data_IF_400471409849
#
_entry.id   IF_400471409849
#
_cell.length_a   1.000
_cell.length_b   1.000
_cell.length_c   1.000
_cell.angle_alpha   90.00
_cell.angle_beta   90.00
_cell.angle_gamma   90.00
#
_symmetry.space_group_name_H-M   'P 1'
#
loop_
_entity.id
_entity.type
_entity.pdbx_description
1 polymer ?
#
# COMPACT_ATOMS: atom_id res chain seq x y z
N UNK A 1 -14.52 -17.95 15.94
CA UNK A 1 -15.00 -17.33 14.15
C UNK A 1 -15.05 -18.79 13.57
N UNK A 2 -16.32 -19.11 13.03
CA UNK A 2 -16.54 -20.54 11.87
C UNK A 2 -15.72 -19.73 10.55
N UNK A 3 -16.66 -20.74 9.85
CA UNK A 3 -15.91 -20.43 8.18
C UNK A 3 -16.48 -19.62 7.62
N UNK A 4 -17.86 -19.65 7.55
CA UNK A 4 -18.45 -18.36 6.98
C UNK A 4 -18.25 -17.00 7.19
N UNK A 5 -18.47 -16.73 8.83
CA UNK A 5 -17.79 -15.43 9.44
C UNK A 5 -16.42 -14.81 8.53
N UNK A 6 -15.54 -16.15 8.64
CA UNK A 6 -13.98 -15.72 7.70
C UNK A 6 -14.42 -15.06 6.29
N UNK A 7 -14.77 -16.07 5.59
CA UNK A 7 -15.40 -15.62 4.30
C UNK A 7 -15.85 -14.22 4.21
N UNK A 8 -17.19 -14.32 4.64
CA UNK A 8 -17.54 -13.01 4.54
C UNK A 8 -16.50 -11.45 4.97
N UNK A 9 -15.96 -12.00 6.01
CA UNK A 9 -14.67 -10.84 5.95
C UNK A 9 -13.66 -10.28 4.92
N UNK A 10 -13.67 -11.81 4.86
CA UNK A 10 -12.29 -11.26 3.20
C UNK A 10 -13.05 -10.74 2.55
N UNK A 11 -14.30 -11.15 2.01
CA UNK A 11 -15.26 -10.74 0.71
C UNK A 11 -15.47 -9.19 1.17
N UNK A 12 -15.35 -8.92 2.02
CA UNK A 12 -15.79 -7.72 2.56
C UNK A 12 -14.85 -6.00 2.97
N UNK A 13 -13.68 -7.08 3.22
CA UNK A 13 -12.40 -6.35 3.52
C UNK A 13 -11.04 -6.50 2.40
N UNK A 14 -11.02 -7.16 2.00
CA UNK A 14 -9.97 -7.58 0.76
C UNK A 14 -10.14 -6.61 -0.40
N UNK A 15 -9.24 -5.94 -0.50
CA UNK A 15 -8.74 -5.03 -1.39
C UNK A 15 -9.73 -3.50 -1.27
N UNK A 16 -10.29 -3.66 0.01
CA UNK A 16 -10.47 -2.45 1.01
C UNK A 16 -10.02 -1.21 0.96
N UNK A 17 -10.11 -0.27 0.30
CA UNK A 17 -9.30 0.83 0.34
C UNK A 17 -9.53 1.84 1.70
N UNK A 18 -8.66 2.70 2.50
CA UNK A 18 -8.67 3.12 3.42
C UNK A 18 -7.64 4.16 4.07
N UNK A 19 -7.78 5.11 4.55
CA UNK A 19 -6.78 6.46 4.76
C UNK A 19 -6.63 5.79 5.84
N UNK A 20 -4.53 5.87 6.07
CA UNK A 20 -4.17 5.44 7.61
C UNK A 20 -4.48 7.00 8.06
N UNK A 21 -4.76 6.76 9.56
CA UNK A 21 -4.68 7.82 10.88
C UNK A 21 -3.35 8.10 11.16
N UNK A 22 -2.67 6.66 11.32
CA UNK A 22 -1.21 7.03 11.93
C UNK A 22 -0.05 5.69 11.17
N UNK A 23 0.79 6.66 11.98
CA UNK A 23 2.30 5.93 11.04
C UNK A 23 2.16 4.26 11.12
N UNK A 24 2.38 3.46 9.69
CA UNK A 24 2.26 2.05 9.81
C UNK A 24 4.07 1.80 9.78
N UNK A 25 4.58 0.57 10.98
CA UNK A 25 5.75 0.44 10.63
C UNK A 25 6.01 -0.20 9.33
N UNK A 26 7.16 -0.49 9.31
CA UNK A 26 7.74 -1.36 8.08
C UNK A 26 7.95 -2.93 8.66
N UNK A 27 8.05 -4.25 8.63
CA UNK A 27 8.51 -5.42 8.82
C UNK A 27 7.10 -6.15 9.31
N UNK A 28 7.57 -7.10 9.72
CA UNK A 28 6.86 -8.40 9.86
C UNK A 28 5.50 -8.52 11.46
N UNK A 29 5.77 -7.41 11.58
CA UNK A 29 4.28 -7.24 12.79
C UNK A 29 3.58 -6.15 12.77
N UNK A 30 4.46 -4.79 12.53
CA UNK A 30 3.36 -3.29 12.30
C UNK A 30 2.64 -3.32 13.45
N UNK A 31 1.27 -2.91 13.39
CA UNK A 31 0.68 -2.59 14.53
C UNK A 31 -0.14 -3.33 15.10
N UNK A 32 -0.39 -3.78 16.46
CA UNK A 32 -1.45 -4.08 17.40
C UNK A 32 -2.37 -3.12 17.76
N UNK A 33 -3.61 -3.95 17.51
CA UNK A 33 -5.24 -3.38 18.29
C UNK A 33 -5.79 -4.23 19.07
N UNK A 34 -5.68 -4.13 20.63
CA UNK A 34 -6.41 -5.31 20.82
C UNK A 34 -7.87 -4.63 20.62
N UNK A 35 -8.75 -6.00 21.14
CA UNK A 35 -10.39 -5.87 21.05
C UNK A 35 -10.91 -4.70 21.54
N UNK A 36 -10.87 -3.95 22.08
CA UNK A 36 -11.33 -2.58 22.77
C UNK A 36 -10.98 -1.72 21.62
N UNK A 37 -10.33 -1.79 20.11
CA UNK A 37 -10.04 -0.62 19.55
C UNK A 37 -8.91 -0.05 19.73
N UNK A 38 -7.83 -0.63 20.85
CA UNK A 38 -7.11 0.63 21.52
C UNK A 38 -5.14 -0.01 20.97
N UNK A 39 -4.70 1.04 20.20
CA UNK A 39 -2.97 0.40 19.65
C UNK A 39 -2.47 0.46 20.74
N UNK A 40 -1.39 -0.52 20.98
CA UNK A 40 -0.55 -0.76 21.48
C UNK A 40 0.82 -0.32 21.16
N UNK A 41 0.84 1.28 21.82
CA UNK A 41 1.84 2.24 21.66
C UNK A 41 3.81 2.07 22.09
N UNK A 42 3.71 1.17 22.68
CA UNK A 42 4.99 1.03 23.20
C UNK A 42 4.90 0.43 21.96
N UNK A 43 4.63 -1.02 21.73
CA UNK A 43 5.03 -2.01 20.86
C UNK A 43 5.16 -1.21 19.44
N UNK A 44 4.07 -0.49 18.95
CA UNK A 44 4.37 0.68 17.70
C UNK A 44 5.03 1.33 17.39
N UNK A 45 5.91 2.15 18.64
CA UNK A 45 7.21 2.95 19.16
C UNK A 45 8.36 1.73 18.60
N UNK A 46 8.57 0.90 19.15
CA UNK A 46 9.88 -0.08 18.81
C UNK A 46 10.01 -0.64 17.34
N UNK A 47 8.51 -0.81 16.89
CA UNK A 47 8.98 -1.76 15.59
C UNK A 47 8.87 -0.21 14.33
N UNK A 48 8.28 0.91 14.44
CA UNK A 48 8.72 2.31 14.16
C UNK A 48 10.43 2.69 14.07
N UNK A 49 11.23 2.45 15.40
CA UNK A 49 12.25 2.56 15.75
C UNK A 49 13.35 1.76 15.11
N UNK A 50 12.69 0.21 15.20
CA UNK A 50 13.35 -1.14 14.55
C UNK A 50 13.28 -1.46 12.96
N UNK A 51 12.20 -0.91 12.55
CA UNK A 51 12.08 -1.30 11.13
C UNK A 51 11.97 0.14 10.19
N UNK A 52 11.58 1.59 10.66
CA UNK A 52 11.36 2.69 10.19
C UNK A 52 9.99 2.48 9.41
N UNK A 53 9.57 3.76 9.18
CA UNK A 53 7.90 4.29 8.05
C UNK A 53 7.52 3.31 7.11
N UNK A 54 6.92 2.33 6.77
CA UNK A 54 6.05 2.05 5.71
C UNK A 54 5.42 3.33 4.81
N UNK A 55 4.26 3.52 6.10
CA UNK A 55 3.02 4.57 5.55
C UNK A 55 2.95 5.75 6.32
N UNK A 56 2.84 6.84 5.75
CA UNK A 56 2.82 8.18 6.16
C UNK A 56 0.97 8.75 6.53
N UNK A 57 0.79 8.77 7.95
CA UNK A 57 -1.02 8.95 7.80
C UNK A 57 -1.35 10.12 7.01
N UNK A 58 -2.18 9.83 6.55
CA UNK A 58 -2.98 10.73 5.20
C UNK A 58 -2.87 10.11 3.79
N UNK A 59 -2.23 9.14 3.91
CA UNK A 59 -1.88 8.09 2.55
C UNK A 59 -2.90 7.15 2.53
N UNK A 60 -3.83 6.91 1.69
CA UNK A 60 -4.25 5.77 0.93
C UNK A 60 -3.44 4.45 1.32
N UNK A 61 -4.17 3.61 1.60
CA UNK A 61 -3.66 2.42 1.87
C UNK A 61 -4.64 1.10 1.59
N UNK A 62 -4.57 -0.16 1.13
CA UNK A 62 -5.31 -1.21 0.84
C UNK A 62 -4.98 -2.32 1.60
N UNK A 63 -5.60 -3.11 2.46
CA UNK A 63 -6.17 -4.34 2.76
C UNK A 63 -6.03 -5.49 1.53
N UNK A 64 -4.51 -6.43 1.81
CA UNK A 64 -4.38 -7.01 0.53
C UNK A 64 -4.90 -8.19 1.00
N UNK A 65 -4.94 -8.59 2.26
CA UNK A 65 -4.52 -10.25 2.62
C UNK A 65 -5.22 -9.86 4.10
N UNK A 66 -6.02 -10.81 4.95
CA UNK A 66 -6.47 -11.45 6.04
C UNK A 66 -6.27 -12.61 6.32
N UNK A 67 -5.25 -13.11 7.56
CA UNK A 67 -4.94 -14.31 7.95
C UNK A 67 -5.60 -14.59 9.41
N UNK A 68 -6.53 -15.45 10.04
CA UNK A 68 -6.93 -15.90 10.87
C UNK A 68 -5.96 -16.65 11.60
N UNK A 69 -5.41 -16.74 13.06
CA UNK A 69 -5.02 -17.10 13.52
C UNK A 69 -5.88 -17.43 14.81
N UNK A 70 -5.56 -18.06 15.92
CA UNK A 70 -6.02 -18.89 17.16
C UNK A 70 -6.74 -17.34 18.30
N UNK A 71 -5.84 -16.00 18.04
CA UNK A 71 -6.17 -15.38 19.38
C UNK A 71 -6.02 -14.01 18.15
N UNK A 72 -5.73 -13.85 16.84
CA UNK A 72 -5.19 -13.23 15.92
C UNK A 72 -5.84 -13.06 14.63
N UNK A 73 -6.57 -11.78 14.25
CA UNK A 73 -6.61 -11.15 12.82
C UNK A 73 -5.73 -10.09 12.34
N UNK A 74 -4.68 -10.84 11.51
CA UNK A 74 -3.84 -10.10 10.66
C UNK A 74 -4.26 -9.47 9.46
N UNK A 75 -4.07 -8.34 8.72
CA UNK A 75 -4.86 -7.17 8.30
C UNK A 75 -3.25 -7.11 7.40
N UNK A 76 -2.99 -7.52 6.07
CA UNK A 76 -1.69 -7.49 5.34
C UNK A 76 -1.92 -5.67 4.70
N UNK A 77 -1.48 -4.50 4.89
CA UNK A 77 -1.83 -3.46 4.54
C UNK A 77 -0.80 -3.61 3.18
N UNK A 78 -1.13 -2.83 1.81
CA UNK A 78 -0.11 -3.02 0.49
C UNK A 78 0.59 -4.03 0.59
N UNK A 79 0.15 -5.80 0.78
CA UNK A 79 0.92 -6.63 0.40
C UNK A 79 2.13 -7.02 1.85
N UNK A 80 1.67 -6.26 2.73
CA UNK A 80 2.67 -7.18 4.42
C UNK A 80 4.19 -5.99 4.16
N UNK A 81 4.54 -6.04 5.24
CA UNK A 81 5.93 -5.70 5.53
C UNK A 81 7.08 -7.25 5.49
N UNK A 82 6.61 -8.11 4.91
CA UNK A 82 7.35 -9.56 4.40
C UNK A 82 8.37 -9.06 3.13
N UNK A 83 9.97 -9.34 3.18
CA UNK A 83 9.90 -9.76 2.00
C UNK A 83 9.83 -11.50 1.77
N UNK A 84 9.17 -11.58 0.83
CA UNK A 84 8.81 -12.54 0.30
C UNK A 84 9.64 -12.46 -1.16
N UNK A 85 10.77 -13.48 -1.30
CA UNK A 85 11.41 -13.30 -2.79
C UNK A 85 10.60 -13.82 -4.20
N UNK A 86 10.25 -12.73 -4.63
CA UNK A 86 8.91 -12.87 -5.61
C UNK A 86 9.79 -12.48 -6.96
N UNK A 87 9.68 -13.24 -8.04
CA UNK A 87 10.02 -13.21 -9.12
C UNK A 87 9.89 -11.57 -9.70
N UNK A 88 9.33 -10.60 -9.46
CA UNK A 88 8.92 -9.22 -9.91
C UNK A 88 10.27 -8.38 -9.33
N UNK A 89 10.96 -8.82 -8.08
CA UNK A 89 12.42 -8.47 -8.07
C UNK A 89 12.92 -8.51 -9.00
N UNK A 90 13.09 -9.29 -10.16
CA UNK A 90 13.99 -9.09 -11.19
C UNK A 90 13.85 -8.69 -12.27
N UNK A 91 12.41 -7.53 -12.05
CA UNK A 91 12.01 -6.45 -13.26
C UNK A 91 12.84 -5.77 -13.36
N UNK A 92 13.78 -5.38 -14.54
CA UNK A 92 13.82 -4.49 -15.03
C UNK A 92 13.10 -3.72 -15.45
N UNK A 93 12.61 -2.98 -15.83
CA UNK A 93 11.90 -2.00 -16.92
C UNK A 93 13.12 -1.24 -17.89
N UNK A 94 12.69 -1.52 -19.22
CA UNK A 94 13.59 -1.37 -20.00
C UNK A 94 12.84 -1.34 -21.33
N UNK A 95 12.63 -0.20 -21.38
CA UNK A 95 11.52 -0.03 -22.92
C UNK A 95 12.61 -0.19 -24.12
N UNK A 96 13.22 -1.17 -24.42
CA UNK A 96 13.32 -1.22 -26.06
C UNK A 96 12.42 -2.59 -26.43
N UNK A 97 12.54 -2.15 -28.02
CA UNK A 97 11.11 -3.23 -28.79
C UNK A 97 11.55 -4.68 -28.86
N UNK A 98 11.90 -4.88 -27.70
CA UNK A 98 12.35 -6.58 -27.64
C UNK A 98 12.01 -7.38 -26.38
N UNK A 99 11.09 -6.91 -25.54
CA UNK A 99 10.70 -7.77 -24.72
C UNK A 99 11.02 -8.56 -23.63
N UNK A 100 12.42 -8.56 -23.77
CA UNK A 100 14.04 -9.47 -22.83
C UNK A 100 13.89 -8.76 -21.31
N UNK A 101 13.18 -9.55 -20.33
CA UNK A 101 13.34 -9.12 -19.17
C UNK A 101 14.98 -9.72 -18.85
N UNK A 102 15.72 -8.84 -18.08
CA UNK A 102 16.76 -8.70 -17.75
C UNK A 102 17.57 -8.99 -16.28
N UNK A 103 18.04 -9.42 -15.34
CA UNK A 103 18.13 -9.61 -13.69
C UNK A 103 18.65 -7.84 -13.65
N UNK A 104 17.99 -7.21 -12.42
CA UNK A 104 18.92 -5.93 -12.25
C UNK A 104 20.44 -6.00 -11.32
N UNK A 105 20.97 -5.28 -11.83
CA UNK A 105 22.24 -5.13 -11.34
C UNK A 105 22.67 -4.90 -9.65
N UNK A 106 23.08 -5.51 -8.96
CA UNK A 106 23.09 -5.14 -7.55
C UNK A 106 23.13 -4.14 -7.56
N UNK A 107 23.48 -2.72 -8.40
CA UNK A 107 23.89 -1.66 -7.84
C UNK A 107 22.34 -1.00 -7.92
N UNK A 108 21.63 -1.06 -8.86
CA UNK A 108 20.56 -0.44 -9.08
C UNK A 108 19.54 -1.11 -8.09
N UNK A 109 19.76 -2.30 -7.50
CA UNK A 109 18.73 -2.94 -6.31
C UNK A 109 19.03 -2.18 -5.15
N UNK A 110 20.17 -1.65 -4.99
CA UNK A 110 20.61 -0.37 -3.97
C UNK A 110 19.86 0.82 -4.02
N UNK A 111 19.87 1.32 -5.29
CA UNK A 111 19.14 2.88 -5.28
C UNK A 111 17.56 2.58 -6.07
N UNK A 112 17.13 1.29 -6.04
CA UNK A 112 15.93 1.36 -6.03
C UNK A 112 15.15 -0.32 -5.17
N UNK A 113 14.95 0.21 -3.80
CA UNK A 113 14.60 -0.56 -2.68
C UNK A 113 13.30 -0.71 -3.24
N UNK A 114 12.78 -1.94 -2.55
CA UNK A 114 11.23 -2.39 -2.38
C UNK A 114 11.18 -2.06 -1.31
N UNK A 115 9.65 -0.69 -1.80
CA UNK A 115 9.13 -0.84 -0.13
C UNK A 115 8.22 -1.31 -0.15
N UNK A 116 8.03 -2.13 1.14
CA UNK A 116 7.21 -3.17 1.92
C UNK A 116 6.16 -2.10 2.56
N UNK A 117 4.70 -3.33 2.56
CA UNK A 117 3.66 -2.49 3.05
C UNK A 117 3.50 -2.56 4.96
N UNK A 118 2.85 -2.82 5.64
CA UNK A 118 2.87 -2.73 6.87
C UNK A 118 1.82 -4.07 6.93
N UNK A 119 1.47 -4.44 8.44
CA UNK A 119 0.41 -5.29 9.07
C UNK A 119 -0.23 -4.34 10.26
N UNK A 120 -1.73 -4.84 10.23
CA UNK A 120 -2.61 -4.37 11.52
C UNK A 120 -2.93 -5.39 12.21
N UNK A 121 -3.02 -6.30 13.38
CA UNK A 121 -2.79 -7.37 13.90
C UNK A 121 -4.09 -6.52 14.83
N UNK A 122 -5.21 -7.24 15.15
CA UNK A 122 -6.19 -7.22 15.64
C UNK A 122 -5.79 -8.29 16.95
N UNK A 123 -5.99 -8.61 18.11
CA UNK A 123 -5.57 -9.22 19.24
C UNK A 123 -6.72 -9.22 19.72
N UNK A 124 -7.39 -10.35 20.15
CA UNK A 124 -8.36 -10.55 21.07
C UNK A 124 -7.69 -11.36 22.71
N UNK A 125 -8.40 -10.79 23.97
CA UNK A 125 -8.36 -11.51 24.89
C UNK A 125 -9.34 -12.50 25.16
N UNK A 126 -9.13 -13.48 25.47
CA UNK A 126 -10.38 -14.64 25.92
C UNK A 126 -10.17 -15.72 25.02
N UNK A 127 -8.89 -16.40 24.25
CA UNK A 127 -9.10 -17.20 23.60
C UNK A 127 -9.02 -17.76 21.86
N UNK A 128 -10.26 -17.62 21.37
CA UNK A 128 -10.54 -17.99 20.21
C UNK A 128 -11.07 -16.58 19.09
N UNK A 129 -10.52 -16.39 18.50
CA UNK A 129 -11.04 -15.31 17.61
C UNK A 129 -12.62 -14.95 17.36
N UNK A 130 -13.35 -13.46 18.19
CA UNK A 130 -14.92 -14.14 18.08
C UNK A 130 -15.93 -14.02 17.11
N UNK A 131 -16.75 -14.12 16.66
CA UNK A 131 -17.63 -13.38 15.67
C UNK A 131 -17.71 -12.04 15.56
N UNK A 132 -17.12 -11.59 13.99
CA UNK A 132 -16.99 -10.30 14.04
C UNK A 132 -18.63 -10.10 12.35
N UNK A 133 -18.75 -9.18 12.40
CA UNK A 133 -19.15 -8.77 10.93
C UNK A 133 -18.03 -7.59 10.60
N UNK A 134 -18.10 -7.20 9.27
CA UNK A 134 -17.30 -6.49 8.65
C UNK A 134 -17.58 -4.75 9.05
N UNK A 135 -18.55 -4.45 9.63
CA UNK A 135 -18.58 -3.13 9.82
C UNK A 135 -17.97 -2.76 11.61
N UNK A 136 -17.79 -4.35 12.37
CA UNK A 136 -16.99 -4.57 13.82
C UNK A 136 -15.12 -4.38 13.68
N UNK A 137 -15.43 -5.06 12.48
CA UNK A 137 -13.76 -5.36 12.41
C UNK A 137 -13.32 -4.02 11.69
N UNK A 138 -14.15 -2.88 10.88
CA UNK A 138 -13.90 -1.90 10.65
C UNK A 138 -13.59 -0.40 11.40
N UNK A 139 -14.80 -1.18 12.58
CA UNK A 139 -14.61 -0.39 13.95
C UNK A 139 -13.01 -0.51 14.84
N UNK A 140 -13.31 -1.51 14.63
CA UNK A 140 -11.69 -1.80 15.42
C UNK A 140 -10.43 -1.52 15.21
N UNK A 141 -10.67 -1.68 13.19
CA UNK A 141 -9.43 -1.11 12.76
C UNK A 141 -9.64 0.38 13.18
N UNK A 142 -10.53 1.34 13.14
CA UNK A 142 -10.56 2.60 12.78
C UNK A 142 -9.41 3.60 14.24
N UNK A 143 -8.99 2.85 14.75
CA UNK A 143 -7.94 3.47 15.75
C UNK A 143 -6.92 3.49 14.57
N UNK A 144 -6.65 2.70 13.95
CA UNK A 144 -5.51 2.98 13.13
C UNK A 144 -5.46 3.61 11.47
N UNK A 145 -7.00 3.05 10.65
CA UNK A 145 -7.34 3.26 9.14
C UNK A 145 -8.57 4.13 9.49
N UNK A 146 -9.29 5.10 8.78
CA UNK A 146 -10.41 5.91 8.27
C UNK A 146 -10.86 5.17 7.04
N UNK A 147 -11.93 4.59 6.78
CA UNK A 147 -12.40 4.07 5.76
C UNK A 147 -13.83 4.88 5.48
N UNK A 148 -13.74 6.01 6.30
CA UNK A 148 -14.76 6.73 5.45
C UNK A 148 -14.40 8.26 4.81
N UNK A 149 -13.11 8.52 5.11
CA UNK A 149 -12.23 9.75 4.51
C UNK A 149 -12.33 10.04 3.53
N UNK A 150 -12.55 10.39 2.90
CA UNK A 150 -12.80 11.26 1.26
C UNK A 150 -10.78 11.55 1.22
N UNK A 151 -9.80 11.01 0.80
CA UNK A 151 -8.86 11.15 0.75
C UNK A 151 -8.12 12.49 0.99
N UNK A 152 -7.64 13.10 2.01
CA UNK A 152 -6.62 14.03 2.08
C UNK A 152 -6.78 15.38 1.19
N UNK A 153 -6.35 14.76 0.14
CA UNK A 153 -6.11 15.84 -1.23
C UNK A 153 -7.37 17.08 -1.41
N UNK A 154 -8.13 16.18 -1.21
CA UNK A 154 -9.18 17.43 -1.16
C UNK A 154 -9.49 18.15 -0.46
N UNK A 155 -8.02 18.22 0.60
CA UNK A 155 -8.14 19.84 1.35
C UNK A 155 -6.85 20.68 0.66
N UNK A 156 -5.93 20.30 -0.02
CA UNK A 156 -4.61 20.75 -0.43
C UNK A 156 -4.37 21.29 -2.10
N UNK A 157 -5.44 21.44 -2.49
CA UNK A 157 -5.35 21.94 -4.39
C UNK A 157 -6.54 22.56 -5.10
N UNK A 158 -6.30 24.19 -4.18
CA UNK A 158 -7.57 24.61 -5.40
C UNK A 158 -6.41 24.91 -7.10
N UNK A 159 -5.59 24.48 -7.22
CA UNK A 159 -4.37 24.30 -8.26
C UNK A 159 -5.06 23.15 -9.22
N UNK A 160 -5.39 21.45 -8.38
CA UNK A 160 -5.46 20.35 -9.17
C UNK A 160 -6.51 20.24 -10.00
N UNK A 161 -6.87 20.12 -11.27
CA UNK A 161 -8.18 20.60 -12.13
C UNK A 161 -8.87 19.17 -11.42
N UNK A 162 -10.03 19.60 -12.30
CA UNK A 162 -11.21 18.86 -11.41
C UNK A 162 -11.26 17.43 -12.25
N UNK A 163 -10.82 17.16 -13.33
CA UNK A 163 -10.78 15.70 -13.52
C UNK A 163 -9.58 15.17 -12.68
N UNK A 164 -8.45 15.06 -12.21
CA UNK A 164 -7.79 14.61 -11.32
C UNK A 164 -8.11 14.36 -9.84
N UNK A 165 -9.23 15.31 -9.66
CA UNK A 165 -9.50 14.72 -8.17
C UNK A 165 -10.48 14.28 -8.35
N UNK A 166 -11.39 13.79 -9.58
CA UNK A 166 -12.36 12.79 -9.38
C UNK A 166 -11.51 11.64 -9.85
N UNK A 167 -10.17 11.43 -10.34
CA UNK A 167 -9.75 10.03 -10.58
C UNK A 167 -9.08 9.84 -8.92
N UNK A 168 -8.98 10.90 -8.20
CA UNK A 168 -8.08 10.61 -6.81
C UNK A 168 -9.50 9.98 -5.80
N UNK A 169 -10.54 11.02 -6.00
CA UNK A 169 -11.45 9.92 -5.52
C UNK A 169 -12.00 8.34 -6.12
N UNK A 170 -12.08 7.94 -7.08
CA UNK A 170 -11.85 6.76 -7.34
C UNK A 170 -10.47 6.26 -7.87
N UNK A 171 -9.46 6.34 -7.16
CA UNK A 171 -7.88 5.78 -7.25
C UNK A 171 -7.58 5.33 -8.09
N UNK A 172 -7.40 6.12 -8.59
CA UNK A 172 -7.14 6.53 -10.49
C UNK A 172 -6.25 7.15 -10.64
N UNK A 173 -5.05 7.00 -11.61
CA UNK A 173 -4.21 7.85 -11.85
C UNK A 173 -4.70 8.22 -13.17
N UNK A 174 -4.18 9.39 -14.17
CA UNK A 174 -4.22 10.09 -14.87
C UNK A 174 -3.18 10.65 -15.79
N UNK A 175 -3.10 10.33 -16.97
CA UNK A 175 -1.81 11.47 -17.67
C UNK A 175 -2.04 12.48 -17.14
N UNK A 176 -0.87 13.41 -17.00
CA UNK A 176 -0.41 14.50 -17.09
C UNK A 176 -0.31 14.95 -15.21
N UNK A 177 -1.14 14.08 -14.27
CA UNK A 177 -1.07 14.09 -12.80
C UNK A 177 0.65 14.21 -12.09
N UNK A 178 0.59 14.79 -11.34
CA UNK A 178 2.01 15.09 -10.15
C UNK A 178 2.14 14.13 -9.77
N UNK A 179 3.03 14.15 -8.86
CA UNK A 179 3.26 12.68 -7.89
C UNK A 179 2.57 13.07 -6.87
N UNK A 180 2.56 14.11 -5.75
CA UNK A 180 1.48 13.82 -4.95
C UNK A 180 -0.05 13.76 -4.73
N UNK A 181 -0.85 14.09 -6.65
CA UNK A 181 -1.81 13.59 -6.91
C UNK A 181 -2.07 11.91 -7.50
N UNK A 182 -0.78 11.47 -7.61
CA UNK A 182 -0.58 9.66 -7.33
C UNK A 182 -0.44 9.25 -6.00
N UNK A 183 0.29 9.80 -5.55
CA UNK A 183 0.40 9.51 -4.14
C UNK A 183 -0.97 9.10 -3.42
N UNK A 184 -1.85 10.39 -3.93
CA UNK A 184 -2.95 10.47 -2.86
C UNK A 184 -4.13 9.57 -3.81
N UNK A 185 -3.79 9.21 -4.95
CA UNK A 185 -4.98 8.53 -5.09
C UNK A 185 -4.86 6.69 -5.20
N UNK A 186 -3.33 6.66 -4.95
CA UNK A 186 -2.65 5.02 -5.05
C UNK A 186 -2.16 4.80 -3.47
N UNK A 187 -1.22 5.81 -2.88
CA UNK A 187 -0.63 5.61 -1.45
C UNK A 187 0.83 5.45 -2.92
N UNK A 188 1.77 5.19 -1.64
CA UNK A 188 3.31 5.03 -1.13
C UNK A 188 3.10 3.61 -2.66
N UNK A 189 3.97 3.70 -3.78
CA UNK A 189 4.37 2.99 -4.52
C UNK A 189 4.78 1.61 -3.87
N UNK A 190 5.06 -0.18 -4.25
CA UNK A 190 5.71 -0.58 -3.84
C UNK A 190 7.29 -0.73 -4.31
N UNK A 191 7.31 0.05 -5.11
CA UNK A 191 8.46 0.22 -6.25
C UNK A 191 9.03 1.24 -7.17
N UNK A 192 10.02 1.89 -6.93
CA UNK A 192 10.17 3.26 -7.79
C UNK A 192 11.49 3.14 -8.49
N UNK A 193 11.73 2.98 -9.64
CA UNK A 193 12.89 2.50 -10.87
C UNK A 193 13.25 4.19 -11.66
N UNK A 194 14.51 4.26 -11.56
CA UNK A 194 15.13 5.35 -12.34
C UNK A 194 15.61 4.61 -13.78
N UNK A 195 15.47 5.28 -14.51
CA UNK A 195 15.68 5.29 -16.01
C UNK A 195 16.29 6.52 -16.89
N UNK A 196 17.65 6.19 -17.36
CA UNK A 196 18.16 7.35 -18.11
C UNK A 196 17.86 6.60 -19.32
N UNK A 197 17.28 7.49 -20.36
CA UNK A 197 17.48 6.80 -21.51
C UNK A 197 18.87 7.53 -22.10
N UNK A 198 18.74 6.22 -23.38
CA UNK A 198 19.91 6.70 -24.17
C UNK A 198 20.06 8.08 -24.66
N UNK A 199 18.60 8.77 -25.22
CA UNK A 199 18.83 9.99 -25.19
C UNK A 199 18.64 11.05 -23.76
N UNK A 200 19.38 10.90 -23.15
CA UNK A 200 19.38 11.83 -21.78
C UNK A 200 18.17 11.84 -21.29
N UNK A 201 17.42 11.55 -21.34
CA UNK A 201 15.67 11.70 -20.64
C UNK A 201 15.53 11.08 -19.55
N UNK A 202 15.63 11.49 -18.14
CA UNK A 202 15.31 10.83 -16.96
C UNK A 202 13.97 10.14 -16.76
N UNK A 203 13.57 9.48 -16.59
CA UNK A 203 12.17 8.94 -16.37
C UNK A 203 12.39 7.70 -14.74
N UNK A 204 10.89 8.00 -14.21
CA UNK A 204 10.80 7.69 -12.96
C UNK A 204 9.71 6.77 -13.12
N UNK A 205 10.23 5.08 -13.22
CA UNK A 205 8.55 4.38 -12.85
C UNK A 205 8.30 4.22 -11.69
N UNK A 206 6.81 3.94 -10.94
CA UNK A 206 6.52 4.12 -9.67
C UNK A 206 5.35 2.25 -10.56
N UNK A 207 5.38 1.79 -9.53
CA UNK A 207 4.60 0.48 -9.23
C UNK A 207 3.58 0.17 -8.59
N UNK A 208 2.69 -0.38 -8.56
CA UNK A 208 1.64 -0.20 -7.84
C UNK A 208 0.95 -1.63 -7.95
N UNK A 209 0.56 -2.58 -6.75
CA UNK A 209 0.18 -4.17 -6.90
C UNK A 209 1.30 -4.85 -7.00
N UNK A 210 0.47 -6.27 -6.93
CA UNK A 210 1.21 -7.75 -7.21
C UNK A 210 0.66 -8.24 -8.82
N UNK A 211 1.42 -9.08 -9.20
CA UNK A 211 0.75 -9.94 -10.12
C UNK A 211 -0.55 -10.91 -9.50
N UNK A 212 -1.24 -10.76 -10.35
CA UNK A 212 -1.18 -10.50 -11.62
C UNK A 212 -1.80 -9.46 -12.16
N UNK A 213 -1.93 -8.40 -11.07
CA UNK A 213 -2.32 -6.79 -11.08
C UNK A 213 -1.43 -5.90 -11.11
N UNK A 214 -0.40 -5.72 -11.92
CA UNK A 214 0.40 -4.74 -11.59
C UNK A 214 -0.36 -3.60 -12.35
N UNK A 215 0.10 -2.15 -11.93
CA UNK A 215 0.41 -0.81 -12.59
C UNK A 215 1.41 0.05 -12.42
N UNK A 216 1.61 0.28 -13.23
CA UNK A 216 3.06 1.08 -13.83
C UNK A 216 2.54 2.67 -14.21
N UNK A 217 3.22 3.51 -13.35
CA UNK A 217 3.35 5.27 -13.54
C UNK A 217 4.58 5.53 -13.81
N UNK A 218 4.53 5.81 -15.12
CA UNK A 218 5.85 6.36 -15.40
C UNK A 218 5.66 7.94 -15.86
N UNK A 219 6.90 8.32 -14.41
CA UNK A 219 6.89 9.94 -14.46
C UNK A 219 7.99 10.63 -15.39
N UNK A 220 7.94 11.87 -15.98
CA UNK A 220 9.22 12.76 -16.76
C UNK A 220 8.93 13.93 -15.74
N UNK A 221 10.02 14.30 -15.38
CA UNK A 221 10.00 15.19 -13.98
C UNK A 221 9.05 14.84 -12.92
N UNK A 222 8.42 15.59 -13.13
CA UNK A 222 7.00 15.73 -11.74
C UNK A 222 5.64 15.12 -12.52
N UNK A 223 5.84 14.68 -13.95
CA UNK A 223 4.32 14.74 -14.35
C UNK A 223 4.00 13.12 -15.00
N UNK A 224 3.08 12.53 -14.89
CA UNK A 224 2.97 10.97 -15.33
C UNK A 224 2.80 11.37 -16.95
N UNK A 225 3.43 10.58 -17.66
CA UNK A 225 3.74 10.50 -19.20
C UNK A 225 3.06 9.02 -20.01
N UNK A 226 3.13 8.16 -18.63
CA UNK A 226 2.66 7.01 -19.33
C UNK A 226 1.88 6.35 -18.26
N UNK A 227 1.06 5.22 -18.20
CA UNK A 227 0.44 4.25 -17.40
C UNK A 227 0.21 3.30 -18.07
N UNK A 228 0.49 2.41 -17.46
CA UNK A 228 0.01 0.97 -18.05
C UNK A 228 0.06 -0.57 -17.26
N UNK A 229 -1.29 -0.81 -17.42
CA UNK A 229 -1.43 -1.66 -16.46
C UNK A 229 -1.50 -3.39 -17.12
N UNK A 230 -0.75 -4.26 -16.56
CA UNK A 230 -0.52 -5.28 -16.81
C UNK A 230 -2.22 -6.76 -15.54
#
# INVERSE_FOLDING_TARGET
MDQLGRILLIRGLNREIAVAKVMLPRGKHGLFINDQGQVDQERAEKELRANGTAIQPGLPVEITKITFKDHDMIFEINNGGKNHEHWYQHIQIGMGAGGMMQPLDPQQKRQNPIAYGSSITLTFKGGKVPELSVDEAKKLLSAALDFQRKLPTELYSSQVPEKFKEAIRKHEVLLGMDRDAVLSAKGAPFRKVRETKPTGEETEDWLYGLPPHVLFVTFSGDTVVNIHQY
#
